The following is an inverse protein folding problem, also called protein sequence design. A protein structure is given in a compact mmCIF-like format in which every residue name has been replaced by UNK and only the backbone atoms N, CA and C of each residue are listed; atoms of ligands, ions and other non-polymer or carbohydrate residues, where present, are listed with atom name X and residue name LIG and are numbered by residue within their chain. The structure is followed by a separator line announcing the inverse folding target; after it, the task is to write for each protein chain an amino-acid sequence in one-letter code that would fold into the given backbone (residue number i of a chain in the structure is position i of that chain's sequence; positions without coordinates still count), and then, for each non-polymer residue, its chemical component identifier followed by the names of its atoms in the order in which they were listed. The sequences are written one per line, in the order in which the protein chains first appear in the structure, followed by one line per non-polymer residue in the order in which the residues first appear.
data_IF_445330175879
#
_entry.id   IF_445330175879
#
_cell.length_a   1.000
_cell.length_b   1.000
_cell.length_c   1.000
_cell.angle_alpha   90.00
_cell.angle_beta   90.00
_cell.angle_gamma   90.00
#
_symmetry.space_group_name_H-M   'P 1'
#
loop_
_entity.id
_entity.type
_entity.pdbx_description
1 polymer ?
#
# COMPACT_ATOMS: atom_id res chain seq x y z
N UNK A 1 37.78 -21.93 16.73
CA UNK A 1 37.38 -23.48 16.34
C UNK A 1 36.70 -24.07 17.09
N UNK A 2 35.46 -24.46 17.01
CA UNK A 2 34.33 -25.17 17.54
C UNK A 2 34.85 -26.98 17.41
N UNK A 3 35.90 -27.24 17.74
CA UNK A 3 36.46 -28.20 17.26
C UNK A 3 36.31 -29.06 18.43
N UNK A 4 35.64 -29.27 19.28
CA UNK A 4 35.39 -29.80 20.41
C UNK A 4 34.17 -30.89 19.90
N UNK A 5 33.98 -32.10 19.35
CA UNK A 5 32.68 -33.11 19.82
C UNK A 5 32.73 -33.29 21.00
N UNK A 6 31.87 -32.09 22.13
CA UNK A 6 31.34 -32.67 23.29
C UNK A 6 30.18 -33.04 23.22
N UNK A 7 29.95 -34.15 23.72
CA UNK A 7 28.94 -34.97 23.95
C UNK A 7 27.41 -34.12 24.71
N UNK A 8 27.72 -32.86 24.29
CA UNK A 8 26.55 -31.56 24.35
C UNK A 8 25.78 -31.74 23.31
N UNK A 9 24.40 -31.82 23.45
CA UNK A 9 23.42 -31.48 22.67
C UNK A 9 23.45 -30.00 22.04
N UNK A 10 24.18 -29.01 22.93
CA UNK A 10 23.58 -27.42 22.77
C UNK A 10 25.31 -26.95 21.79
N UNK A 11 24.74 -26.42 20.82
CA UNK A 11 25.57 -25.26 20.31
C UNK A 11 26.24 -24.24 20.99
N UNK A 12 27.28 -24.30 22.34
CA UNK A 12 27.77 -23.46 23.29
C UNK A 12 27.62 -22.04 22.45
N UNK A 13 27.77 -22.08 21.42
CA UNK A 13 28.18 -21.04 21.09
C UNK A 13 26.58 -20.05 20.59
N UNK A 14 25.58 -20.47 20.20
CA UNK A 14 24.50 -19.90 19.84
C UNK A 14 23.30 -19.95 21.05
N UNK A 15 23.37 -21.02 22.12
CA UNK A 15 22.84 -21.11 23.09
C UNK A 15 20.96 -21.49 22.59
N UNK A 16 20.96 -22.22 21.44
CA UNK A 16 19.76 -22.06 21.06
C UNK A 16 19.22 -23.72 21.53
N UNK A 17 18.01 -23.64 22.10
CA UNK A 17 17.21 -24.67 22.63
C UNK A 17 16.50 -25.76 21.05
N UNK A 18 16.80 -25.99 20.76
CA UNK A 18 16.48 -26.97 20.02
C UNK A 18 15.01 -27.49 20.33
N UNK A 19 13.71 -26.90 19.71
CA UNK A 19 12.41 -26.91 20.16
C UNK A 19 12.20 -28.31 19.10
N UNK A 20 11.87 -29.52 19.35
CA UNK A 20 11.43 -30.93 18.80
C UNK A 20 10.27 -30.61 18.46
N UNK A 21 10.68 -30.65 16.60
CA UNK A 21 9.05 -30.67 16.22
C UNK A 21 7.42 -30.89 16.77
N UNK A 22 7.53 -31.82 17.51
CA UNK A 22 6.48 -32.46 18.36
C UNK A 22 5.79 -31.30 19.15
N UNK A 23 6.29 -30.35 19.66
CA UNK A 23 5.82 -29.22 20.28
C UNK A 23 5.18 -28.48 19.70
N UNK A 24 5.63 -27.64 17.96
CA UNK A 24 5.04 -27.22 17.21
C UNK A 24 3.97 -27.62 16.66
N UNK A 25 3.06 -29.21 16.77
CA UNK A 25 2.29 -29.79 16.46
C UNK A 25 0.95 -29.09 17.29
N UNK A 26 1.43 -29.24 18.73
CA UNK A 26 0.31 -29.19 19.89
C UNK A 26 -0.20 -27.67 19.78
N UNK A 27 0.68 -26.92 18.92
CA UNK A 27 0.06 -25.66 19.40
C UNK A 27 -1.02 -24.49 17.97
N UNK A 28 -1.31 -26.02 17.62
CA UNK A 28 -1.84 -25.77 15.98
C UNK A 28 -3.41 -26.15 16.59
N UNK A 29 -3.74 -25.05 17.34
CA UNK A 29 -5.71 -24.89 17.85
C UNK A 29 -5.87 -25.18 16.44
N UNK A 30 -6.32 -25.73 15.83
CA UNK A 30 -7.61 -25.89 14.60
C UNK A 30 -8.45 -24.70 15.20
N UNK A 31 -8.80 -23.24 14.03
CA UNK A 31 -9.77 -22.20 14.30
C UNK A 31 -10.98 -23.69 14.82
N UNK A 32 -11.51 -23.39 15.82
CA UNK A 32 -13.55 -24.00 15.93
C UNK A 32 -13.51 -23.21 14.45
N UNK A 33 -13.94 -23.97 13.98
CA UNK A 33 -15.52 -23.59 12.96
C UNK A 33 -16.73 -23.46 13.59
N UNK A 34 -16.54 -22.52 14.58
CA UNK A 34 -17.78 -21.67 14.97
C UNK A 34 -19.01 -21.96 13.75
N UNK A 35 -19.45 -22.84 13.02
CA UNK A 35 -20.28 -22.92 12.29
C UNK A 35 -21.44 -22.00 12.85
N UNK A 36 -21.09 -21.00 12.98
CA UNK A 36 -22.30 -19.98 13.29
C UNK A 36 -23.36 -20.20 12.11
N UNK A 37 -23.88 -21.45 11.85
CA UNK A 37 -25.23 -21.24 10.80
C UNK A 37 -26.12 -20.55 11.17
N UNK A 38 -25.91 -19.70 11.88
CA UNK A 38 -27.22 -18.57 12.56
C UNK A 38 -27.32 -17.25 11.67
N UNK A 39 -26.97 -17.16 10.94
CA UNK A 39 -26.87 -15.83 9.96
C UNK A 39 -27.56 -16.22 9.07
N UNK A 40 -28.14 -17.57 8.99
CA UNK A 40 -29.32 -17.45 7.55
C UNK A 40 -30.62 -17.36 7.43
N UNK A 41 -31.02 -16.93 9.07
CA UNK A 41 -31.96 -16.67 9.42
C UNK A 41 -32.56 -15.16 9.42
N UNK A 42 -31.76 -14.28 9.56
CA UNK A 42 -31.73 -13.13 9.26
C UNK A 42 -32.40 -13.10 7.68
N UNK A 43 -33.39 -12.88 7.89
CA UNK A 43 -34.53 -12.83 6.49
C UNK A 43 -34.28 -11.32 6.29
N UNK A 44 -33.05 -10.92 5.05
CA UNK A 44 -33.36 -9.94 4.42
C UNK A 44 -34.51 -9.40 3.84
N UNK A 45 -35.26 -9.33 4.76
CA UNK A 45 -36.40 -8.56 4.24
C UNK A 45 -35.73 -7.14 3.24
N UNK A 46 -35.60 -7.97 1.97
CA UNK A 46 -35.85 -6.97 0.84
C UNK A 46 -36.81 -5.91 0.98
N UNK A 47 -36.21 -4.55 1.85
CA UNK A 47 -37.07 -3.36 2.21
C UNK A 47 -36.27 -3.25 0.10
N UNK A 48 -37.34 -2.65 -0.97
CA UNK A 48 -36.89 -2.93 -1.60
C UNK A 48 -36.99 -1.49 -1.60
N UNK A 49 -36.24 -0.28 -1.48
CA UNK A 49 -35.99 0.86 -1.33
C UNK A 49 -35.65 1.23 -3.14
N UNK A 50 -36.97 1.36 -4.18
CA UNK A 50 -36.75 2.05 -4.92
C UNK A 50 -36.55 3.46 -4.74
N UNK A 51 -35.55 3.57 -4.86
CA UNK A 51 -34.94 5.21 -4.55
C UNK A 51 -34.24 4.92 -5.88
N UNK A 52 -35.09 4.98 -7.17
CA UNK A 52 -34.69 5.51 -8.31
C UNK A 52 -33.83 7.04 -8.23
N UNK A 53 -32.80 7.03 -7.89
CA UNK A 53 -31.71 8.34 -8.18
C UNK A 53 -31.88 8.60 -9.81
N UNK A 54 -32.32 9.17 -10.63
CA UNK A 54 -31.95 9.55 -11.92
C UNK A 54 -31.01 10.67 -11.43
N UNK A 55 -29.78 10.34 -11.14
CA UNK A 55 -28.45 11.26 -11.30
C UNK A 55 -27.90 11.76 -12.88
N UNK A 56 -28.32 12.45 -13.16
CA UNK A 56 -27.45 12.34 -14.60
C UNK A 56 -25.73 12.59 -13.89
N UNK A 57 -24.98 12.07 -15.06
CA UNK A 57 -23.49 12.08 -14.86
C UNK A 57 -23.42 13.88 -14.88
N UNK A 58 -22.90 14.23 -13.66
CA UNK A 58 -22.44 15.51 -13.90
C UNK A 58 -20.59 15.16 -13.80
N UNK A 59 -19.71 15.38 -14.33
CA UNK A 59 -18.50 15.42 -14.74
C UNK A 59 -17.68 15.79 -13.44
N UNK A 60 -18.16 15.87 -12.10
CA UNK A 60 -17.67 15.86 -10.87
C UNK A 60 -18.57 15.03 -9.85
N UNK A 61 -17.51 13.78 -9.79
CA UNK A 61 -18.04 12.78 -8.75
C UNK A 61 -16.71 13.02 -7.85
N UNK A 62 -17.30 13.62 -6.66
CA UNK A 62 -16.21 12.91 -5.36
C UNK A 62 -16.17 11.78 -5.26
N UNK A 63 -14.92 11.54 -4.80
CA UNK A 63 -14.47 10.09 -4.80
C UNK A 63 -15.76 9.49 -3.96
N UNK A 64 -16.02 8.17 -4.01
CA UNK A 64 -16.85 7.42 -3.11
C UNK A 64 -16.86 7.27 -1.68
N UNK A 65 -16.04 8.04 -1.14
CA UNK A 65 -15.71 8.04 0.48
C UNK A 65 -15.48 9.42 1.23
N UNK A 66 -15.55 10.15 0.23
CA UNK A 66 -15.20 11.63 0.84
C UNK A 66 -14.10 12.04 0.14
N UNK A 67 -13.35 11.36 -0.16
CA UNK A 67 -11.77 11.48 -0.38
C UNK A 67 -11.73 12.14 -2.05
N UNK A 68 -10.90 13.39 -1.65
CA UNK A 68 -10.66 14.83 -2.70
C UNK A 68 -9.91 13.33 -3.87
N UNK A 69 -10.18 13.62 -4.77
CA UNK A 69 -9.73 12.61 -6.22
C UNK A 69 -8.17 13.62 -6.68
N UNK A 70 -7.05 12.34 -6.08
CA UNK A 70 -5.31 12.94 -6.02
C UNK A 70 -5.60 12.46 -7.88
N UNK A 71 -4.83 13.44 -8.52
CA UNK A 71 -4.16 13.04 -9.72
C UNK A 71 -3.04 13.63 -10.04
N UNK A 72 -1.61 12.71 -10.39
CA UNK A 72 -0.47 12.54 -10.64
C UNK A 72 -0.13 12.56 -11.99
N UNK A 73 0.36 13.64 -12.98
CA UNK A 73 0.52 13.75 -14.53
C UNK A 73 1.87 14.28 -14.52
N UNK A 74 2.07 13.66 -15.81
CA UNK A 74 3.18 13.91 -16.97
C UNK A 74 2.86 13.97 -17.86
N UNK A 75 2.80 14.99 -18.96
CA UNK A 75 2.23 15.21 -20.21
C UNK A 75 3.03 14.52 -21.38
N UNK A 76 5.01 14.65 -20.64
CA UNK A 76 5.91 13.96 -21.45
C UNK A 76 6.08 12.45 -22.04
N UNK A 77 5.43 11.84 -20.81
CA UNK A 77 5.32 10.75 -20.88
C UNK A 77 4.19 9.88 -21.44
N UNK A 78 3.12 10.43 -21.08
CA UNK A 78 2.11 10.18 -20.93
C UNK A 78 1.25 9.67 -19.50
N UNK A 79 1.84 9.52 -18.71
CA UNK A 79 1.43 9.12 -17.41
C UNK A 79 1.00 9.67 -16.63
N UNK A 80 -0.37 9.17 -16.43
CA UNK A 80 -1.81 9.59 -15.51
C UNK A 80 -1.71 8.54 -14.41
N UNK A 81 -1.51 9.07 -12.84
CA UNK A 81 -2.28 8.52 -12.22
C UNK A 81 -3.14 8.80 -11.19
N UNK A 82 -4.16 8.19 -11.53
CA UNK A 82 -5.44 8.26 -10.20
C UNK A 82 -5.05 7.50 -8.64
N UNK A 83 -4.93 8.75 -7.66
CA UNK A 83 -4.57 8.32 -6.51
C UNK A 83 -5.68 7.35 -6.16
N UNK A 84 -4.42 6.70 -5.72
CA UNK A 84 -5.76 5.34 -4.22
C UNK A 84 -5.34 5.39 -3.16
N UNK A 85 -5.97 5.44 -2.33
CA UNK A 85 -5.53 5.06 -0.37
C UNK A 85 -4.85 4.09 -0.23
N UNK A 86 -3.66 4.12 0.31
CA UNK A 86 -2.61 3.38 0.56
C UNK A 86 -1.76 2.12 -0.80
N UNK A 87 -2.36 2.90 -2.35
CA UNK A 87 -1.67 2.26 -2.98
C UNK A 87 -0.02 2.86 -3.12
N UNK A 88 0.41 1.46 -3.56
CA UNK A 88 1.87 1.45 -3.93
C UNK A 88 2.24 2.16 -5.30
N UNK A 89 3.08 3.15 -5.50
CA UNK A 89 3.90 3.37 -6.55
C UNK A 89 4.85 2.73 -6.83
N UNK A 90 5.47 1.95 -8.41
CA UNK A 90 6.34 1.32 -8.32
C UNK A 90 6.42 0.59 -9.28
N UNK A 91 7.87 -0.10 -9.99
CA UNK A 91 8.10 -0.65 -11.16
C UNK A 91 7.41 -2.01 -10.92
N UNK A 92 7.34 -2.81 -9.91
CA UNK A 92 6.80 -4.04 -10.05
C UNK A 92 5.84 -4.57 -8.88
N UNK A 93 5.41 -3.52 -8.36
CA UNK A 93 4.25 -3.39 -7.27
C UNK A 93 3.63 -2.36 -7.49
N UNK A 94 2.36 -2.56 -6.79
CA UNK A 94 1.02 -1.69 -7.18
C UNK A 94 0.13 -1.17 -8.30
N UNK A 95 -0.68 -0.80 -8.35
CA UNK A 95 -1.86 -0.60 -9.71
C UNK A 95 -1.23 0.08 -10.39
N UNK A 96 0.00 0.62 -10.97
CA UNK A 96 0.41 1.22 -11.56
C UNK A 96 1.65 1.05 -12.25
N UNK A 97 2.10 -0.52 -11.83
CA UNK A 97 3.39 -0.80 -12.23
C UNK A 97 3.74 -0.94 -13.94
N UNK A 98 2.79 -1.44 -14.46
CA UNK A 98 2.52 -1.13 -15.68
C UNK A 98 3.38 0.56 -16.39
N UNK A 99 2.66 0.89 -15.72
CA UNK A 99 3.19 2.84 -16.45
C UNK A 99 4.82 2.93 -16.37
N UNK A 100 5.36 2.22 -15.45
CA UNK A 100 6.81 1.94 -15.13
C UNK A 100 7.65 0.87 -15.96
N UNK A 101 7.03 0.03 -16.24
CA UNK A 101 7.33 -0.90 -17.13
C UNK A 101 9.00 -0.52 -17.81
N UNK A 102 9.98 -1.07 -17.53
CA UNK A 102 11.02 -0.91 -18.83
C UNK A 102 11.85 0.53 -18.18
N UNK A 103 11.51 1.63 -17.08
CA UNK A 103 11.65 1.97 -16.56
C UNK A 103 13.00 1.88 -15.19
N UNK A 104 14.25 1.66 -15.53
CA UNK A 104 14.88 1.06 -14.94
C UNK A 104 15.37 2.00 -13.43
N UNK A 105 15.08 3.25 -13.13
CA UNK A 105 15.04 4.00 -12.39
C UNK A 105 14.14 4.34 -11.35
N UNK A 106 13.17 3.97 -11.75
CA UNK A 106 12.13 3.45 -10.77
C UNK A 106 11.98 2.31 -9.75
N UNK A 107 11.68 2.05 -8.72
CA UNK A 107 12.26 0.91 -7.71
C UNK A 107 11.18 -0.02 -7.78
N UNK A 108 11.27 -0.79 -7.75
CA UNK A 108 10.18 -2.25 -7.90
C UNK A 108 9.20 -1.55 -6.43
N UNK A 109 9.14 -1.24 -5.23
CA UNK A 109 8.20 -0.38 -5.04
C UNK A 109 9.12 0.77 -3.95
N UNK A 110 8.26 1.85 -4.90
CA UNK A 110 9.41 3.46 -5.18
C UNK A 110 8.31 3.99 -3.72
N UNK A 111 7.36 4.44 -3.87
CA UNK A 111 6.60 5.25 -2.95
C UNK A 111 5.12 5.06 -2.62
N UNK A 112 4.45 5.89 -1.64
CA UNK A 112 3.24 4.85 -1.33
C UNK A 112 2.14 6.25 -1.40
N UNK A 113 0.99 6.34 -2.04
CA UNK A 113 0.11 6.99 -1.70
C UNK A 113 -0.72 6.96 -0.45
N UNK A 114 -1.41 7.84 0.45
CA UNK A 114 -2.23 7.77 1.51
C UNK A 114 -2.99 8.84 1.41
N UNK A 115 -4.10 8.96 2.44
CA UNK A 115 -5.27 9.67 2.54
C UNK A 115 -4.96 9.95 4.49
N UNK A 116 -5.03 11.10 5.07
CA UNK A 116 -5.10 11.29 6.15
C UNK A 116 -6.10 12.81 5.82
N UNK A 117 -6.91 12.18 7.42
CA UNK A 117 -8.20 12.95 7.41
C UNK A 117 -7.82 14.92 7.57
N UNK A 118 -6.26 14.77 8.71
CA UNK A 118 -5.79 15.75 9.07
C UNK A 118 -4.95 16.71 7.96
N UNK A 119 -4.30 16.02 7.11
CA UNK A 119 -3.28 16.44 6.35
C UNK A 119 -3.90 16.32 5.18
N UNK A 120 -5.15 15.77 4.35
CA UNK A 120 -4.84 15.26 2.84
C UNK A 120 -3.87 14.22 2.35
N UNK A 121 -4.23 14.39 0.95
CA UNK A 121 -3.14 13.54 0.61
C UNK A 121 -1.38 13.24 0.58
N UNK A 122 -0.53 12.77 1.39
CA UNK A 122 0.60 12.12 1.58
C UNK A 122 1.06 11.68 0.45
N UNK A 123 2.58 11.54 0.05
CA UNK A 123 3.38 10.31 -0.51
C UNK A 123 4.32 10.42 0.34
N UNK A 124 4.37 9.01 0.16
CA UNK A 124 5.91 8.21 1.47
C UNK A 124 6.88 7.27 0.49
N UNK A 125 7.93 8.05 0.51
CA UNK A 125 9.57 7.51 -0.19
C UNK A 125 9.38 6.33 0.73
N UNK A 126 9.39 4.56 -0.19
CA UNK A 126 9.30 3.27 0.24
C UNK A 126 11.01 3.10 0.10
N UNK A 127 12.09 3.97 0.54
CA UNK A 127 13.15 3.77 0.58
C UNK A 127 13.35 2.69 -1.60
N UNK A 128 13.07 3.86 -2.07
CA UNK A 128 13.68 4.27 -3.20
C UNK A 128 15.19 4.33 -3.34
N UNK A 129 15.81 3.67 -4.40
CA UNK A 129 16.91 3.52 -4.94
C UNK A 129 17.50 4.97 -5.26
N UNK A 130 16.68 5.76 -5.95
CA UNK A 130 17.13 7.28 -6.60
C UNK A 130 16.19 8.05 -5.93
N UNK A 131 15.37 7.62 -4.80
CA UNK A 131 14.42 8.47 -4.10
C UNK A 131 13.89 9.11 -4.30
N UNK A 132 12.62 10.00 -3.95
CA UNK A 132 11.18 10.94 -4.11
C UNK A 132 11.62 11.85 -3.97
N UNK A 133 11.17 13.10 -4.71
CA UNK A 133 11.25 14.77 -4.20
C UNK A 133 9.88 15.17 -4.38
N UNK A 134 9.80 16.20 -3.21
CA UNK A 134 8.65 17.19 -3.69
C UNK A 134 9.18 18.62 -3.68
N UNK A 135 9.04 18.62 -4.70
CA UNK A 135 9.21 20.37 -5.12
C UNK A 135 10.51 20.75 -5.30
N UNK A 136 11.18 19.78 -5.49
CA UNK A 136 12.87 19.50 -5.55
C UNK A 136 13.57 19.23 -3.99
N UNK A 137 12.41 19.09 -3.23
CA UNK A 137 12.94 18.46 -2.04
C UNK A 137 13.10 16.86 -1.67
N UNK A 138 14.43 16.66 -1.32
CA UNK A 138 14.30 14.77 -0.87
C UNK A 138 13.59 14.91 0.19
N UNK A 139 12.95 13.98 -0.08
CA UNK A 139 11.89 13.18 0.95
C UNK A 139 12.40 12.08 1.92
N UNK A 140 12.12 12.12 3.12
CA UNK A 140 12.88 10.91 4.29
C UNK A 140 12.34 9.55 3.68
N UNK A 141 12.93 8.51 3.62
CA UNK A 141 11.67 7.25 3.77
C UNK A 141 11.47 7.08 4.76
N UNK A 142 10.04 6.45 4.42
CA UNK A 142 8.95 5.95 5.76
C UNK A 142 8.36 7.49 6.36
N UNK A 143 8.11 8.47 5.60
CA UNK A 143 8.22 10.22 6.31
C UNK A 143 7.00 10.40 5.52
N UNK A 144 5.87 10.13 5.98
CA UNK A 144 4.52 10.82 5.04
C UNK A 144 4.44 12.30 5.25
N UNK A 145 4.76 12.46 3.57
CA UNK A 145 4.88 14.26 3.33
C UNK A 145 3.53 14.52 2.46
N UNK A 146 2.78 15.40 3.35
CA UNK A 146 1.58 16.19 2.52
C UNK A 146 1.73 16.78 1.04
N UNK A 147 0.86 16.66 0.27
CA UNK A 147 1.12 17.05 -1.20
C UNK A 147 -0.49 18.04 -1.45
N UNK A 148 -0.14 18.64 -2.39
CA UNK A 148 -0.90 20.24 -2.59
C UNK A 148 -1.08 19.80 -3.80
N UNK A 149 -2.58 20.12 -4.40
CA UNK A 149 -2.58 20.68 -5.83
C UNK A 149 -1.82 21.72 -6.21
N UNK A 150 -1.19 21.54 -7.64
CA UNK A 150 0.41 22.30 -8.03
C UNK A 150 1.35 22.18 -7.73
N UNK A 151 1.35 21.05 -6.36
CA UNK A 151 3.08 20.38 -5.84
C UNK A 151 3.78 19.73 -7.53
N UNK A 152 5.07 19.33 -7.70
CA UNK A 152 5.47 18.29 -8.12
C UNK A 152 5.95 17.61 -7.79
N UNK A 153 5.99 16.22 -7.54
CA UNK A 153 6.49 15.03 -7.42
C UNK A 153 7.57 14.38 -8.67
N UNK A 154 8.45 14.21 -7.64
CA UNK A 154 9.51 13.82 -8.38
C UNK A 154 9.81 12.13 -8.16
N UNK A 155 9.43 11.32 -9.17
CA UNK A 155 9.74 9.71 -8.42
C UNK A 155 11.03 9.78 -9.33
N UNK A 156 12.31 9.54 -8.72
CA UNK A 156 13.29 9.29 -9.84
C UNK A 156 14.28 10.31 -10.76
N UNK A 157 13.58 10.39 -11.60
CA UNK A 157 13.56 10.88 -13.17
C UNK A 157 12.12 11.19 -13.87
N UNK A 158 11.32 11.05 -12.60
CA UNK A 158 10.08 11.38 -13.63
C UNK A 158 9.66 12.82 -12.93
N UNK A 159 9.34 13.64 -12.90
CA UNK A 159 8.18 14.95 -12.86
C UNK A 159 6.90 14.08 -13.10
N UNK A 160 6.01 14.71 -11.79
CA UNK A 160 4.79 14.19 -11.96
C UNK A 160 3.99 15.63 -11.34
N UNK A 161 3.08 16.51 -12.07
CA UNK A 161 2.39 17.50 -11.80
C UNK A 161 1.56 16.89 -10.92
N UNK A 162 0.99 17.50 -9.33
CA UNK A 162 -0.13 17.08 -8.29
C UNK A 162 -1.51 17.95 -9.37
N UNK A 163 -2.88 17.44 -9.27
CA UNK A 163 -4.00 17.88 -9.32
C UNK A 163 -4.88 17.08 -8.02
N UNK A 164 -5.01 17.98 -7.33
CA UNK A 164 -6.57 17.52 -6.18
C UNK A 164 -7.86 18.16 -6.51
N UNK A 165 -8.77 17.49 -6.71
CA UNK A 165 -10.24 18.35 -6.94
C UNK A 165 -11.39 17.47 -5.82
#
# INVERSE_FOLDING_TARGET
MCGRVGMGRRCTYCGGLMISAEEIHQQRIAPKKDSSSDFSSLAFTSVNDRMQTNNPAGPNMPGRNGIPTLTLYNPSLDIRIVGINGAIIGRRQGPYAQMFDGNKYISGVHAQLIYKLDSGWCIIDKHSSNGTKLNQRDLLPDVPMSIKSGDIVTLANINLQVTIN
#
